data_IF_337069266908
#
_entry.id   IF_337069266908
#
_cell.length_a   1.000
_cell.length_b   1.000
_cell.length_c   1.000
_cell.angle_alpha   90.00
_cell.angle_beta   90.00
_cell.angle_gamma   90.00
#
_symmetry.space_group_name_H-M   'P 1'
#
loop_
_entity.id
_entity.type
_entity.pdbx_description
1 polymer ?
#
# COMPACT_ATOMS: atom_id res chain seq x y z
N UNK A 1 -16.46 -21.30 6.13
CA UNK A 1 -16.63 -19.94 6.72
C UNK A 1 -15.19 -20.45 7.18
N UNK A 2 -13.90 -19.75 7.00
CA UNK A 2 -12.80 -19.19 7.73
C UNK A 2 -12.90 -17.64 8.41
N UNK A 3 -12.88 -18.51 9.73
CA UNK A 3 -13.15 -16.91 10.97
C UNK A 3 -12.15 -16.08 10.56
N UNK A 4 -12.33 -14.93 9.87
CA UNK A 4 -11.27 -13.88 10.05
C UNK A 4 -10.73 -13.98 11.46
N UNK A 5 -9.54 -14.25 11.58
CA UNK A 5 -8.97 -13.49 13.01
C UNK A 5 -8.80 -12.25 13.00
N UNK A 6 -9.54 -11.71 13.53
CA UNK A 6 -8.93 -10.22 13.64
C UNK A 6 -7.73 -10.17 14.55
N UNK A 7 -6.66 -9.86 14.49
CA UNK A 7 -5.48 -9.69 15.36
C UNK A 7 -5.73 -8.69 16.99
N UNK A 8 -5.32 -9.41 17.50
CA UNK A 8 -5.12 -8.46 19.13
C UNK A 8 -4.15 -7.31 18.97
N UNK A 9 -4.45 -6.59 18.63
CA UNK A 9 -3.72 -5.24 18.80
C UNK A 9 -3.66 -4.76 20.43
N UNK A 10 -2.25 -4.62 20.84
CA UNK A 10 -1.46 -4.39 22.11
C UNK A 10 -1.39 -2.42 22.24
N UNK A 11 -2.23 -1.57 22.25
CA UNK A 11 -2.31 -0.13 22.62
C UNK A 11 -0.76 0.00 23.41
N UNK A 12 0.29 1.09 23.07
CA UNK A 12 0.84 1.16 24.25
C UNK A 12 0.00 2.10 25.59
N UNK A 13 0.87 1.79 26.60
CA UNK A 13 0.79 2.04 27.93
C UNK A 13 0.01 4.06 27.96
N UNK A 14 -0.94 3.82 28.63
CA UNK A 14 -1.32 5.23 28.96
C UNK A 14 -0.29 5.69 30.24
N UNK A 15 0.06 7.00 30.35
CA UNK A 15 0.79 7.30 31.34
C UNK A 15 -0.11 6.98 32.85
N UNK A 16 -1.04 6.91 32.75
CA UNK A 16 -1.86 6.99 34.15
C UNK A 16 -2.29 5.53 34.26
N UNK A 17 -1.91 4.04 33.39
CA UNK A 17 -2.61 2.85 33.84
C UNK A 17 -1.42 1.91 33.42
N UNK A 18 -1.67 0.91 34.53
CA UNK A 18 -0.47 -0.17 34.42
C UNK A 18 -1.31 -1.18 33.36
N UNK A 19 -1.82 -1.15 32.90
CA UNK A 19 -2.95 -2.24 32.33
C UNK A 19 -2.84 -1.63 30.56
N UNK A 20 -2.07 -2.27 29.69
CA UNK A 20 -2.07 -2.09 27.96
C UNK A 20 -3.35 -3.06 27.66
N UNK A 21 -4.45 -1.61 26.92
CA UNK A 21 -5.17 -2.28 26.24
C UNK A 21 -5.15 -3.30 25.08
N UNK A 22 -5.85 -3.96 25.18
CA UNK A 22 -6.29 -4.49 23.83
C UNK A 22 -7.33 -3.96 22.70
N UNK A 23 -7.09 -4.32 21.81
CA UNK A 23 -8.12 -4.12 20.57
C UNK A 23 -8.06 -5.14 19.55
N UNK A 24 -9.69 -5.62 19.71
CA UNK A 24 -9.89 -6.70 18.63
C UNK A 24 -10.88 -6.11 17.80
N UNK A 25 -10.23 -5.16 17.19
CA UNK A 25 -11.00 -4.36 15.84
C UNK A 25 -10.25 -4.68 14.76
N UNK A 26 -11.07 -4.91 13.26
CA UNK A 26 -10.86 -4.84 12.11
C UNK A 26 -10.00 -3.59 11.79
N UNK A 27 -10.50 -2.74 12.05
CA UNK A 27 -10.25 -1.21 11.87
C UNK A 27 -9.97 -0.23 12.69
N UNK A 28 -8.57 0.13 13.17
CA UNK A 28 -8.63 1.45 14.47
C UNK A 28 -8.18 2.75 13.88
N UNK A 29 -9.01 3.52 14.09
CA UNK A 29 -7.98 5.27 13.48
C UNK A 29 -7.60 5.64 14.76
N UNK A 30 -6.18 6.51 14.80
CA UNK A 30 -5.75 6.90 15.69
C UNK A 30 -5.29 8.38 15.01
N UNK A 31 -6.72 9.39 16.45
CA UNK A 31 -6.17 10.60 15.68
C UNK A 31 -5.53 11.22 16.88
N UNK A 32 -5.17 12.44 16.27
CA UNK A 32 -4.17 13.36 16.65
C UNK A 32 -3.74 14.59 16.05
N UNK A 33 -3.47 15.37 16.59
CA UNK A 33 -2.48 17.15 16.31
C UNK A 33 -1.17 16.21 15.76
N UNK A 34 -0.92 17.33 14.58
CA UNK A 34 0.62 17.56 14.26
C UNK A 34 1.23 17.12 15.37
N UNK A 35 2.23 16.13 15.67
CA UNK A 35 3.53 16.37 16.46
C UNK A 35 2.73 16.29 17.86
N UNK A 36 1.65 15.18 17.91
CA UNK A 36 1.24 14.71 18.98
C UNK A 36 1.95 13.02 19.36
N UNK A 37 2.56 12.86 18.32
CA UNK A 37 3.35 11.11 18.17
C UNK A 37 2.42 10.53 17.72
N UNK A 38 1.38 10.48 16.84
CA UNK A 38 1.03 9.42 16.05
C UNK A 38 2.20 8.17 15.54
N UNK A 39 2.98 8.88 14.72
CA UNK A 39 4.11 8.19 14.08
C UNK A 39 4.98 7.74 14.90
N UNK A 40 5.06 7.78 16.22
CA UNK A 40 5.59 6.77 17.11
C UNK A 40 4.86 6.22 17.77
N UNK A 41 3.17 6.40 18.79
CA UNK A 41 2.59 6.06 18.75
C UNK A 41 2.36 4.35 17.48
N UNK A 42 2.42 4.59 16.17
CA UNK A 42 2.24 3.64 15.32
C UNK A 42 3.88 2.77 15.16
N UNK A 43 4.95 3.18 15.12
CA UNK A 43 5.83 2.40 15.53
C UNK A 43 5.90 1.61 16.93
N UNK A 44 5.50 2.35 17.97
CA UNK A 44 5.31 0.79 18.88
C UNK A 44 4.15 0.20 18.77
N UNK A 45 3.43 0.34 18.07
CA UNK A 45 2.67 -0.65 17.49
C UNK A 45 3.25 -2.03 16.68
N UNK A 46 4.01 -1.41 15.81
CA UNK A 46 4.49 -2.11 14.80
C UNK A 46 5.44 -2.84 15.66
N UNK A 47 6.53 -2.50 16.33
CA UNK A 47 7.14 -3.21 16.94
C UNK A 47 6.78 -4.31 17.99
N UNK A 48 5.38 -4.16 18.68
CA UNK A 48 4.59 -5.50 19.20
C UNK A 48 4.07 -6.72 18.28
N UNK A 49 4.13 -6.50 17.27
CA UNK A 49 3.70 -7.28 16.14
C UNK A 49 4.23 -7.49 14.74
N UNK A 50 5.79 -6.95 15.31
CA UNK A 50 6.75 -7.20 14.47
C UNK A 50 6.82 -7.54 12.81
N UNK A 51 7.09 -8.48 12.62
CA UNK A 51 6.93 -9.11 11.06
C UNK A 51 5.22 -9.62 10.55
N UNK A 52 4.38 -8.75 11.94
CA UNK A 52 3.06 -8.91 10.97
C UNK A 52 2.76 -7.30 10.57
N UNK A 53 3.49 -6.81 10.96
CA UNK A 53 3.41 -5.20 10.52
C UNK A 53 3.78 -4.81 9.10
N UNK A 54 2.80 -3.67 8.20
CA UNK A 54 3.15 -3.43 7.27
C UNK A 54 3.26 -1.95 7.16
N UNK A 55 3.41 -1.12 6.95
CA UNK A 55 3.34 0.21 6.69
C UNK A 55 3.76 1.25 5.79
N UNK A 56 2.32 2.18 5.29
CA UNK A 56 1.95 2.62 4.11
C UNK A 56 2.02 3.97 4.45
N UNK A 57 3.01 4.93 3.65
CA UNK A 57 2.81 6.50 3.77
C UNK A 57 2.82 6.78 2.33
N UNK A 58 1.98 7.32 1.70
CA UNK A 58 2.30 8.19 0.35
C UNK A 58 3.03 9.15 0.14
N UNK A 59 2.89 9.85 1.39
CA UNK A 59 3.71 11.33 1.61
C UNK A 59 5.58 10.25 1.48
N UNK A 60 5.45 9.51 1.92
CA UNK A 60 7.14 9.11 1.88
C UNK A 60 7.71 8.32 0.33
N UNK A 61 6.51 7.46 0.15
CA UNK A 61 6.58 6.54 -0.75
C UNK A 61 6.96 7.40 -2.23
N UNK A 62 6.35 8.66 -2.33
CA UNK A 62 6.35 9.53 -3.47
C UNK A 62 7.59 10.71 -3.17
N UNK A 63 8.62 10.90 -2.62
CA UNK A 63 9.35 11.81 -1.85
C UNK A 63 10.77 10.85 -2.70
N UNK A 64 11.60 11.32 -3.36
CA UNK A 64 13.30 10.89 -3.20
C UNK A 64 13.42 11.15 -1.91
N UNK A 65 14.01 9.92 -1.43
CA UNK A 65 14.82 9.05 -0.32
C UNK A 65 16.51 9.50 -0.83
N UNK A 66 17.11 10.20 0.27
CA UNK A 66 18.94 9.68 0.06
C UNK A 66 19.07 8.29 0.48
N UNK A 67 19.93 7.72 0.13
CA UNK A 67 20.16 6.48 0.19
C UNK A 67 20.52 6.47 1.09
N UNK A 68 19.78 5.43 2.27
CA UNK A 68 20.24 5.10 3.25
C UNK A 68 20.62 4.10 3.08
N UNK A 69 22.00 3.34 3.67
CA UNK A 69 22.98 2.17 4.06
C UNK A 69 22.30 1.40 4.13
N UNK A 70 21.15 0.61 4.18
CA UNK A 70 20.90 -0.57 4.68
C UNK A 70 19.44 -0.86 3.17
N UNK A 71 19.78 -1.03 2.25
CA UNK A 71 19.48 -1.53 1.17
C UNK A 71 19.78 -2.84 1.16
N UNK A 72 19.12 -4.43 1.50
CA UNK A 72 20.01 -5.90 1.04
C UNK A 72 20.43 -5.58 -0.63
N UNK A 73 21.35 -5.48 -0.80
CA UNK A 73 22.67 -5.46 -2.67
C UNK A 73 21.54 -6.40 -3.59
N UNK A 74 20.54 -7.27 -3.33
CA UNK A 74 20.11 -7.83 -4.08
C UNK A 74 18.59 -7.00 -4.48
N UNK A 75 17.99 -6.02 -4.40
CA UNK A 75 17.05 -5.16 -4.59
C UNK A 75 17.88 -4.10 -5.48
N UNK A 76 18.35 -4.08 -5.03
CA UNK A 76 19.43 -2.77 -5.61
C UNK A 76 19.91 -3.09 -6.92
N UNK A 77 20.89 -4.35 -6.63
CA UNK A 77 21.73 -4.98 -7.80
C UNK A 77 20.33 -5.35 -9.08
N UNK A 78 19.06 -6.02 -8.91
CA UNK A 78 18.03 -6.47 -9.95
C UNK A 78 17.39 -4.66 -10.00
N UNK A 79 17.10 -4.11 -9.63
CA UNK A 79 16.93 -2.51 -10.31
C UNK A 79 17.90 -1.54 -10.77
N UNK A 80 19.35 -2.00 -10.36
CA UNK A 80 20.19 -1.38 -11.20
C UNK A 80 20.12 -2.27 -12.47
N UNK A 81 20.32 -3.31 -12.58
CA UNK A 81 20.29 -4.67 -13.91
C UNK A 81 19.37 -3.82 -14.74
N UNK A 82 17.81 -3.87 -14.00
CA UNK A 82 17.07 -3.40 -14.37
C UNK A 82 16.83 -1.89 -15.51
N UNK A 83 17.52 -1.29 -14.83
CA UNK A 83 17.69 0.51 -15.10
C UNK A 83 18.48 0.06 -16.49
N UNK A 84 19.88 -0.78 -16.49
CA UNK A 84 20.45 -0.64 -17.63
C UNK A 84 19.81 -0.65 -18.90
N UNK A 85 18.69 -2.07 -18.71
CA UNK A 85 17.69 -2.23 -19.52
C UNK A 85 16.62 -1.59 -20.17
N UNK A 86 15.86 -0.12 -19.19
CA UNK A 86 15.22 0.73 -19.22
C UNK A 86 15.70 2.09 -19.16
N UNK A 87 15.82 2.60 -20.43
CA UNK A 87 16.48 3.78 -20.72
C UNK A 87 15.42 5.09 -20.29
N UNK A 88 14.67 4.66 -19.21
CA UNK A 88 13.79 6.11 -18.93
C UNK A 88 13.38 6.29 -17.43
N UNK A 89 14.78 6.01 -16.79
CA UNK A 89 14.24 6.31 -15.35
C UNK A 89 15.43 7.12 -14.80
N UNK A 90 15.44 8.21 -14.56
CA UNK A 90 16.00 9.61 -14.03
C UNK A 90 17.34 9.12 -13.66
N UNK A 91 18.45 9.99 -13.11
CA UNK A 91 19.63 9.30 -12.66
C UNK A 91 19.12 9.17 -10.92
N UNK A 92 17.67 9.69 -10.52
CA UNK A 92 17.61 10.14 -9.14
C UNK A 92 17.51 8.31 -8.48
N UNK A 93 17.27 8.40 -7.05
CA UNK A 93 17.14 7.17 -6.22
C UNK A 93 15.94 6.93 -6.24
N UNK A 94 15.34 5.79 -6.78
CA UNK A 94 14.04 5.07 -7.19
C UNK A 94 13.89 5.70 -5.89
N UNK A 95 12.24 5.97 -5.68
CA UNK A 95 10.91 5.85 -4.74
C UNK A 95 10.81 4.63 -4.56
N UNK A 96 10.36 4.60 -3.36
CA UNK A 96 9.39 3.16 -2.77
C UNK A 96 8.02 3.15 -3.30
N UNK A 97 7.41 4.27 -4.58
CA UNK A 97 6.84 4.04 -5.61
C UNK A 97 7.23 3.20 -6.85
N UNK A 98 8.27 3.87 -7.15
CA UNK A 98 8.88 3.22 -8.25
C UNK A 98 9.54 1.60 -7.76
N UNK A 99 9.62 1.67 -6.83
CA UNK A 99 10.14 -0.28 -6.48
C UNK A 99 8.68 -1.19 -6.80
N UNK A 100 7.48 0.07 -6.18
CA UNK A 100 6.03 -1.15 -6.14
C UNK A 100 5.97 -1.18 -7.69
N UNK A 101 6.34 -0.51 -8.23
CA UNK A 101 5.56 -0.91 -9.68
C UNK A 101 6.50 -1.93 -10.31
N UNK A 102 7.76 -1.89 -10.03
CA UNK A 102 8.56 -3.07 -10.54
C UNK A 102 8.54 -4.53 -10.13
N UNK A 103 8.07 -4.55 -8.90
CA UNK A 103 7.59 -5.84 -8.00
C UNK A 103 6.77 -6.32 -8.65
N UNK A 104 5.36 -5.02 -8.55
CA UNK A 104 4.19 -5.53 -9.91
C UNK A 104 4.24 -6.29 -11.02
N UNK A 105 5.23 -5.70 -11.79
CA UNK A 105 5.50 -6.10 -13.03
C UNK A 105 6.48 -7.47 -13.18
N UNK A 106 7.85 -7.62 -12.04
CA UNK A 106 7.85 -8.71 -11.86
C UNK A 106 7.54 -9.95 -11.46
N UNK A 107 6.82 -9.76 -10.80
CA UNK A 107 5.55 -10.92 -10.37
C UNK A 107 4.97 -11.21 -11.41
N UNK A 108 4.26 -9.96 -12.12
CA UNK A 108 3.57 -10.69 -13.31
C UNK A 108 4.18 -11.45 -14.40
N UNK A 109 5.41 -10.77 -14.44
CA UNK A 109 6.00 -12.07 -15.84
C UNK A 109 6.66 -13.10 -14.68
N UNK A 110 6.88 -13.35 -13.98
CA UNK A 110 7.50 -14.29 -13.07
C UNK A 110 6.09 -15.46 -13.19
N UNK A 111 4.95 -14.97 -13.02
CA UNK A 111 3.42 -15.60 -12.84
C UNK A 111 3.63 -16.24 -14.74
N UNK A 112 3.61 -15.19 -15.65
CA UNK A 112 3.27 -16.02 -16.97
C UNK A 112 4.51 -17.16 -17.18
N UNK A 113 5.57 -17.11 -16.55
CA UNK A 113 6.40 -17.53 -17.04
C UNK A 113 6.19 -18.96 -16.25
N UNK A 114 6.14 -19.08 -14.69
CA UNK A 114 5.46 -20.83 -14.36
C UNK A 114 4.22 -20.52 -15.13
N UNK A 115 3.21 -20.17 -15.70
CA UNK A 115 1.79 -20.66 -15.84
C UNK A 115 2.95 -21.35 -17.66
N UNK A 116 3.57 -21.00 -18.36
CA UNK A 116 3.96 -21.43 -19.50
C UNK A 116 4.60 -22.87 -19.31
N UNK A 117 5.62 -22.92 -18.20
CA UNK A 117 6.23 -24.05 -18.22
C UNK A 117 5.39 -25.26 -17.30
N UNK A 118 4.30 -24.64 -16.44
CA UNK A 118 3.02 -25.66 -16.03
C UNK A 118 2.29 -25.98 -17.32
N UNK A 119 2.13 -25.39 -18.18
CA UNK A 119 0.40 -25.88 -18.81
C UNK A 119 1.48 -26.78 -19.71
N UNK A 120 0.55 -28.08 -19.73
CA UNK A 120 0.86 -28.97 -21.15
C UNK A 120 0.91 -28.79 -22.16
N UNK A 121 1.87 -29.28 -23.28
CA UNK A 121 1.55 -28.52 -24.79
C UNK A 121 -0.06 -29.49 -25.23
N UNK A 122 -0.69 -28.52 -25.23
CA UNK A 122 -1.85 -28.72 -25.77
C UNK A 122 -3.19 -28.49 -24.78
N UNK A 123 -3.00 -28.40 -23.63
CA UNK A 123 -4.15 -28.14 -21.97
C UNK A 123 -4.04 -26.61 -22.03
N UNK A 124 -5.51 -26.33 -21.64
CA UNK A 124 -5.94 -25.12 -21.58
C UNK A 124 -6.25 -24.94 -20.23
N UNK A 125 -5.36 -24.41 -19.20
CA UNK A 125 -5.59 -24.15 -17.75
C UNK A 125 -5.73 -22.67 -17.64
N UNK A 126 -6.73 -21.88 -17.14
CA UNK A 126 -7.00 -20.79 -16.67
C UNK A 126 -5.75 -20.14 -16.12
N UNK A 127 -5.64 -19.09 -16.80
CA UNK A 127 -4.77 -18.12 -15.87
C UNK A 127 -4.94 -17.64 -14.66
N UNK A 128 -4.22 -18.01 -13.64
CA UNK A 128 -4.78 -17.05 -12.44
C UNK A 128 -4.52 -15.92 -12.04
N UNK A 129 -6.00 -15.51 -11.40
CA UNK A 129 -5.50 -13.81 -11.24
C UNK A 129 -3.93 -13.23 -10.44
N UNK A 130 -3.79 -12.17 -10.57
CA UNK A 130 -2.80 -12.13 -10.38
C UNK A 130 -2.70 -10.57 -9.52
N UNK A 131 -1.53 -9.71 -8.63
CA UNK A 131 -1.98 -9.00 -7.99
C UNK A 131 -2.04 -7.79 -8.95
N UNK A 132 -1.58 -7.89 -9.81
CA UNK A 132 -1.60 -6.36 -11.21
C UNK A 132 -2.97 -6.54 -12.22
N UNK A 133 -3.79 -7.49 -11.83
CA UNK A 133 -4.95 -8.12 -12.41
C UNK A 133 -6.07 -6.70 -11.52
N UNK A 134 -5.74 -7.40 -10.08
CA UNK A 134 -6.31 -6.77 -8.60
C UNK A 134 -6.27 -5.41 -8.47
N UNK A 135 -4.79 -4.73 -9.21
CA UNK A 135 -4.60 -3.28 -8.86
C UNK A 135 -5.14 -2.49 -10.20
N UNK A 136 -5.34 -3.13 -11.52
CA UNK A 136 -5.81 -2.62 -12.53
C UNK A 136 -7.36 -2.72 -12.05
N UNK A 137 -8.04 -3.96 -11.85
CA UNK A 137 -9.54 -3.65 -11.64
C UNK A 137 -9.97 -2.48 -10.62
N UNK A 138 -9.34 -2.43 -9.44
CA UNK A 138 -9.38 -1.26 -8.63
C UNK A 138 -9.31 0.50 -9.25
N UNK A 139 -7.85 0.04 -9.81
CA UNK A 139 -7.80 1.39 -10.38
C UNK A 139 -8.50 1.92 -11.44
N UNK A 140 -9.29 1.03 -12.17
CA UNK A 140 -10.23 1.75 -13.34
C UNK A 140 -11.08 1.53 -12.82
N UNK A 141 -11.83 1.44 -11.36
CA UNK A 141 -12.86 1.67 -10.88
C UNK A 141 -12.46 3.22 -10.20
N UNK A 142 -11.62 3.72 -9.48
CA UNK A 142 -11.42 4.75 -9.09
C UNK A 142 -11.40 5.95 -10.48
N UNK A 143 -10.70 5.19 -11.07
CA UNK A 143 -10.28 6.46 -12.09
C UNK A 143 -11.07 6.11 -13.70
N UNK A 144 -12.11 5.96 -14.28
CA UNK A 144 -12.87 4.82 -14.96
C UNK A 144 -12.03 5.39 -16.19
N UNK A 145 -11.83 6.70 -16.23
CA UNK A 145 -11.24 7.87 -17.46
C UNK A 145 -9.60 6.78 -18.05
N UNK A 146 -9.30 6.22 -17.14
CA UNK A 146 -7.61 5.72 -17.19
C UNK A 146 -7.58 4.47 -16.86
N UNK A 147 -7.22 4.15 -18.08
CA UNK A 147 -6.99 2.67 -18.65
C UNK A 147 -5.38 2.13 -18.47
N UNK A 148 -5.61 1.02 -17.66
CA UNK A 148 -3.98 0.55 -17.17
C UNK A 148 -3.82 -0.67 -18.51
N UNK A 149 -2.92 -0.33 -18.98
CA UNK A 149 -2.18 -1.44 -20.15
C UNK A 149 -1.03 -1.84 -20.08
N UNK A 150 -1.00 -2.96 -20.00
CA UNK A 150 0.34 -3.88 -20.67
C UNK A 150 0.64 -4.01 -21.86
N UNK A 151 1.79 -3.40 -22.30
CA UNK A 151 2.91 -3.61 -23.34
C UNK A 151 3.88 -3.44 -23.50
N UNK A 152 4.94 -4.59 -23.90
CA UNK A 152 5.97 -4.78 -24.28
C UNK A 152 7.06 -4.40 -23.08
N UNK A 153 6.26 -5.25 -22.05
CA UNK A 153 6.82 -5.82 -20.99
C UNK A 153 6.82 -4.67 -19.86
N UNK A 154 5.60 -3.48 -20.20
CA UNK A 154 5.60 -2.26 -19.14
C UNK A 154 4.42 -2.36 -19.09
N UNK A 155 4.15 -1.00 -18.10
CA UNK A 155 3.09 -1.00 -17.48
C UNK A 155 2.74 0.57 -18.01
N UNK A 156 1.91 0.69 -18.65
CA UNK A 156 1.20 2.09 -18.60
C UNK A 156 -0.17 2.57 -18.96
N UNK A 157 -0.50 3.54 -18.24
CA UNK A 157 -1.80 4.54 -18.12
C UNK A 157 -1.89 5.05 -19.62
N UNK A 158 -3.26 5.22 -20.23
CA UNK A 158 -4.02 5.64 -21.13
C UNK A 158 -5.29 6.29 -20.78
N UNK A 159 -5.54 7.36 -20.46
CA UNK A 159 -6.14 8.37 -20.41
C UNK A 159 -6.94 8.50 -21.48
N UNK A 160 -8.25 9.02 -21.53
CA UNK A 160 -9.14 9.31 -22.70
C UNK A 160 -8.51 10.19 -23.86
N UNK A 161 -8.83 9.76 -24.92
CA UNK A 161 -7.95 10.94 -26.30
C UNK A 161 -6.43 10.93 -25.83
N UNK A 162 -5.81 10.69 -25.19
CA UNK A 162 -4.46 10.62 -24.94
C UNK A 162 -3.59 9.30 -25.48
N UNK A 163 -1.98 9.66 -26.12
CA UNK A 163 -1.10 7.77 -26.06
C UNK A 163 -0.98 7.50 -24.77
N UNK A 164 -0.86 6.07 -25.21
CA UNK A 164 -0.11 5.78 -23.33
C UNK A 164 0.86 6.56 -22.92
N UNK A 165 1.18 6.49 -21.43
CA UNK A 165 2.11 6.84 -21.16
C UNK A 165 2.62 6.73 -19.84
N UNK A 166 4.00 6.44 -19.29
CA UNK A 166 4.62 5.98 -18.02
C UNK A 166 3.65 5.94 -16.63
N UNK A 167 3.69 5.52 -16.27
CA UNK A 167 2.49 5.76 -14.67
C UNK A 167 3.73 7.41 -13.92
N UNK A 168 4.53 6.95 -14.07
CA UNK A 168 5.54 8.04 -13.15
C UNK A 168 5.43 9.58 -13.61
N UNK A 169 4.10 9.87 -14.68
CA UNK A 169 3.25 10.82 -15.52
C UNK A 169 2.56 11.48 -14.57
N UNK A 170 2.01 10.45 -13.55
CA UNK A 170 0.69 10.77 -12.98
C UNK A 170 0.83 11.85 -11.79
N UNK A 171 -0.25 12.22 -11.86
CA UNK A 171 -0.37 12.99 -10.71
C UNK A 171 0.06 12.68 -8.98
N UNK A 172 0.19 13.18 -8.19
CA UNK A 172 0.80 13.19 -6.92
C UNK A 172 -0.85 12.22 -6.40
N UNK A 173 -1.64 13.06 -7.10
CA UNK A 173 -3.36 11.84 -5.92
C UNK A 173 -3.94 10.68 -7.15
N UNK A 174 -2.99 10.32 -7.91
CA UNK A 174 -3.06 9.18 -8.52
C UNK A 174 -1.64 8.39 -8.21
N UNK A 175 -1.35 9.11 -8.56
CA UNK A 175 0.24 8.25 -7.69
C UNK A 175 -0.23 7.62 -6.42
N UNK A 176 -0.73 8.29 -5.26
CA UNK A 176 -1.23 8.08 -4.19
C UNK A 176 -1.74 6.81 -4.33
N UNK A 177 -3.21 6.70 -5.02
CA UNK A 177 -4.40 5.96 -5.39
C UNK A 177 -3.63 4.64 -6.02
N UNK A 178 -2.23 4.46 -6.51
CA UNK A 178 -1.68 3.32 -7.02
C UNK A 178 -1.06 2.92 -6.54
N UNK A 179 -0.28 3.43 -5.31
CA UNK A 179 0.41 3.20 -4.70
C UNK A 179 -0.39 2.07 -3.07
N UNK A 180 -1.66 2.91 -2.91
CA UNK A 180 -2.04 2.39 -1.70
C UNK A 180 -2.73 1.02 -2.12
N UNK A 181 -3.17 0.97 -3.52
CA UNK A 181 -3.47 -0.18 -4.25
C UNK A 181 -2.88 -1.16 -4.09
N UNK A 182 -1.92 -0.71 -4.85
CA UNK A 182 -0.31 -1.72 -5.15
C UNK A 182 -0.30 -2.48 -3.70
N UNK A 183 -0.12 -1.32 -2.73
CA UNK A 183 0.92 -1.64 -1.33
C UNK A 183 -0.03 -2.36 -0.68
N UNK A 184 -1.08 -2.38 -0.32
CA UNK A 184 -2.00 -3.50 0.63
C UNK A 184 -2.00 -5.20 -0.03
N UNK A 185 -1.35 -5.43 -1.43
CA UNK A 185 -1.54 -6.11 -1.47
C UNK A 185 -0.23 -7.07 -1.36
N UNK A 186 0.85 -6.25 -1.17
CA UNK A 186 1.95 -7.07 -1.02
C UNK A 186 2.48 -7.25 0.45
N UNK A 187 1.65 -6.61 1.42
CA UNK A 187 1.62 -7.34 3.22
C UNK A 187 1.13 -8.81 3.11
N UNK A 188 1.49 -9.14 3.71
CA UNK A 188 1.56 -10.46 3.94
C UNK A 188 -0.15 -10.71 4.61
N UNK A 189 -0.77 -12.20 4.21
CA UNK A 189 -1.76 -12.50 5.18
C UNK A 189 -1.69 -12.33 6.61
N UNK A 190 -2.99 -12.15 7.08
CA UNK A 190 -3.68 -11.83 8.13
C UNK A 190 -2.36 -10.29 9.01
N UNK A 191 -2.09 -9.41 8.26
CA UNK A 191 -0.87 -8.52 8.61
C UNK A 191 -1.83 -7.42 9.25
N UNK A 192 -1.25 -6.50 10.25
CA UNK A 192 -1.17 -5.27 10.47
C UNK A 192 -1.09 -4.41 9.57
N UNK A 193 -1.72 -3.67 8.46
CA UNK A 193 -2.04 -2.63 7.52
C UNK A 193 -1.55 -0.87 8.47
N UNK A 194 -0.24 -0.59 8.81
CA UNK A 194 -0.69 0.78 9.37
C UNK A 194 -0.56 1.99 8.17
N UNK A 195 -1.44 2.95 8.19
CA UNK A 195 -1.29 3.88 7.09
C UNK A 195 -1.27 5.05 7.84
N UNK A 196 -0.52 5.97 7.66
CA UNK A 196 0.38 6.93 7.83
C UNK A 196 -0.48 8.15 6.56
N UNK A 197 -0.99 8.79 7.94
CA UNK A 197 -2.15 10.42 6.51
C UNK A 197 -2.44 9.64 5.17
N UNK A 198 -3.35 8.50 6.14
CA UNK A 198 -4.39 8.23 4.73
C UNK A 198 -5.29 8.99 3.95
N UNK A 199 -5.35 10.56 4.42
CA UNK A 199 -6.19 11.38 3.34
C UNK A 199 -4.85 12.50 2.58
N UNK A 200 -3.86 11.79 2.52
CA UNK A 200 -2.62 12.62 1.92
C UNK A 200 -2.78 12.63 0.79
N UNK A 201 -2.29 13.61 -0.20
CA UNK A 201 -2.49 13.52 -2.30
C UNK A 201 -4.52 12.90 -2.40
N UNK A 202 -5.36 12.57 -1.61
CA UNK A 202 -6.40 12.21 -1.95
C UNK A 202 -7.43 13.04 -1.82
N UNK A 203 -8.58 13.43 -2.64
CA UNK A 203 -9.33 13.97 -2.84
C UNK A 203 -10.47 13.44 -2.00
N UNK A 204 -10.66 14.24 -1.76
CA UNK A 204 -12.38 13.98 -0.28
C UNK A 204 -13.48 13.34 -0.96
N UNK A 205 -13.58 13.43 -1.99
CA UNK A 205 -14.88 12.25 -3.26
C UNK A 205 -14.25 10.94 -3.34
N UNK A 206 -13.14 11.15 -3.17
CA UNK A 206 -12.45 9.55 -3.36
C UNK A 206 -12.19 8.76 -2.50
N UNK A 207 -11.48 9.46 -1.15
CA UNK A 207 -10.94 8.97 0.12
C UNK A 207 -12.02 7.84 0.66
N UNK A 208 -13.04 8.29 1.06
CA UNK A 208 -13.98 7.20 1.67
C UNK A 208 -14.24 6.06 0.70
N UNK A 209 -14.36 6.05 -0.38
CA UNK A 209 -14.74 4.78 -1.62
C UNK A 209 -13.41 3.86 -1.50
N UNK A 210 -12.40 4.98 -1.81
CA UNK A 210 -10.98 3.95 -1.87
C UNK A 210 -11.09 3.61 -1.09
N UNK A 211 -10.57 3.89 0.11
CA UNK A 211 -10.48 2.42 1.74
C UNK A 211 -11.79 2.30 1.84
N UNK A 212 -13.00 1.84 1.57
CA UNK A 212 -13.65 1.05 1.57
C UNK A 212 -13.39 -0.23 0.51
N UNK A 213 -12.80 0.20 -0.59
CA UNK A 213 -12.45 -0.79 -1.65
C UNK A 213 -11.18 -1.37 -1.18
N UNK A 214 -10.36 -0.88 -0.59
CA UNK A 214 -9.26 -1.04 -0.21
C UNK A 214 -9.26 -2.45 1.17
N UNK A 215 -9.86 -2.12 2.13
CA UNK A 215 -10.43 -2.98 2.89
C UNK A 215 -11.03 -3.95 2.87
N UNK A 216 -11.87 -3.74 1.82
CA UNK A 216 -12.60 -5.11 0.76
C UNK A 216 -11.85 -5.92 0.19
N UNK A 217 -10.58 -5.59 0.02
CA UNK A 217 -10.07 -6.06 -0.87
C UNK A 217 -8.77 -7.14 -0.43
N UNK A 218 -8.55 -6.60 1.23
CA UNK A 218 -7.83 -7.55 2.27
C UNK A 218 -8.52 -7.34 3.61
N UNK A 219 -9.31 -8.19 3.28
CA UNK A 219 -10.56 -8.69 4.73
C UNK A 219 -9.84 -9.69 5.41
N UNK A 220 -8.65 -10.04 5.49
CA UNK A 220 -7.45 -10.67 5.90
C UNK A 220 -7.14 -10.14 7.41
N UNK A 221 -7.02 -8.86 6.91
CA UNK A 221 -5.74 -7.80 7.47
C UNK A 221 -6.69 -7.01 8.73
N UNK A 222 -5.95 -6.61 9.42
CA UNK A 222 -6.33 -5.07 10.04
C UNK A 222 -5.73 -3.95 9.88
N UNK A 223 -6.38 -2.81 9.44
CA UNK A 223 -6.26 -1.52 9.82
C UNK A 223 -5.88 -0.94 10.60
N UNK A 224 -4.25 -0.08 10.21
CA UNK A 224 -4.58 1.46 11.75
C UNK A 224 -4.19 2.21 11.01
N UNK A 225 -4.94 3.64 11.23
CA UNK A 225 -4.74 4.89 10.25
C UNK A 225 -4.33 5.67 11.23
N UNK A 226 -3.17 6.41 11.09
CA UNK A 226 -2.97 7.65 11.80
C UNK A 226 -3.02 8.61 11.11
N UNK A 227 -4.28 9.50 11.97
CA UNK A 227 -4.37 10.67 11.05
C UNK A 227 -4.78 11.77 11.46
N UNK A 228 -4.99 13.02 11.36
CA UNK A 228 -4.89 14.60 11.96
C UNK A 228 -6.04 14.65 11.12
N UNK A 229 -6.73 14.41 10.46
CA UNK A 229 -7.99 14.80 9.41
C UNK A 229 -9.15 13.55 10.59
N UNK A 230 -10.02 14.40 10.80
CA UNK A 230 -11.57 14.42 11.66
C UNK A 230 -12.45 14.13 11.03
N UNK A 231 -11.81 14.49 9.14
CA UNK A 231 -13.21 14.03 8.39
C UNK A 231 -13.06 12.72 8.01
N UNK A 232 -11.40 11.97 7.73
CA UNK A 232 -11.18 10.93 7.26
C UNK A 232 -11.83 10.07 8.86
N UNK A 233 -11.34 10.36 9.70
CA UNK A 233 -11.73 9.59 11.48
C UNK A 233 -13.31 9.31 11.16
N UNK A 234 -13.81 10.19 10.68
CA UNK A 234 -15.30 10.42 10.93
C UNK A 234 -15.65 9.32 9.42
N UNK A 235 -14.94 9.13 8.95
CA UNK A 235 -15.69 8.59 7.33
C UNK A 235 -15.60 6.74 7.91
N UNK A 236 -14.64 6.52 8.90
CA UNK A 236 -14.59 5.43 9.37
C UNK A 236 -15.34 4.99 10.43
N UNK A 237 -16.66 5.25 10.26
CA UNK A 237 -17.76 4.79 11.43
C UNK A 237 -17.59 3.61 12.25
N UNK A 238 -17.22 2.78 11.39
CA UNK A 238 -17.31 1.18 12.00
C UNK A 238 -15.61 0.96 12.62
N UNK A 239 -14.95 1.97 12.89
CA UNK A 239 -13.67 1.83 13.23
C UNK A 239 -13.48 2.11 15.04
N UNK A 240 -12.43 1.44 15.63
CA UNK A 240 -12.47 2.10 17.09
C UNK A 240 -11.18 3.25 16.92
N UNK A 241 -11.79 3.65 17.42
CA UNK A 241 -11.02 5.46 17.48
C UNK A 241 -10.19 5.66 18.81
N UNK A 242 -8.80 5.73 18.53
CA UNK A 242 -8.12 6.13 19.56
C UNK A 242 -7.38 7.51 19.37
N UNK A 243 -7.92 8.16 20.71
CA UNK A 243 -6.94 9.90 21.05
C UNK A 243 -5.98 9.71 21.47
N UNK A 244 -4.79 10.29 19.97
CA UNK A 244 -3.43 10.47 20.96
C UNK A 244 -3.25 12.09 21.50
N UNK A 245 -2.89 12.26 22.34
CA UNK A 245 -2.89 14.22 22.68
C UNK A 245 -1.51 14.37 22.65
N UNK A 246 -0.75 13.59 23.77
CA UNK A 246 0.79 13.37 23.59
C UNK A 246 1.24 12.20 23.50
N UNK A 247 2.25 11.91 22.80
CA UNK A 247 2.95 10.26 22.83
C UNK A 247 4.27 10.77 22.76
N UNK A 248 5.31 10.53 24.02
CA UNK A 248 7.13 10.79 23.86
C UNK A 248 7.25 8.62 23.92
N UNK A 249 7.55 8.32 23.61
CA UNK A 249 8.44 7.04 23.57
C UNK A 249 10.14 6.96 24.16
#
# INVERSE_FOLDING_TARGET
MLKSATMEILLPKRNDSAQTEKLSSRTVTVVGANGAGKSRFGVEIARRIQDHAFWLSAQKALCIMPPHEVWPGSIEAMYQEFMEYSYYVSKDTPTEFDQLLFLLLSEECRNLFEYKFKTPRGGHIDFPETRLDRVQKLWERVFPRNKMLRAEGRLLIQSENSEPFNPLRLSSGEKAVLYYIAGVLFAMPDAVILVEDPEFYLHRSIMKSLWDSIENLRKDCTFVYLTHDLEFAASRSDSTCVWVRSFDA
#
